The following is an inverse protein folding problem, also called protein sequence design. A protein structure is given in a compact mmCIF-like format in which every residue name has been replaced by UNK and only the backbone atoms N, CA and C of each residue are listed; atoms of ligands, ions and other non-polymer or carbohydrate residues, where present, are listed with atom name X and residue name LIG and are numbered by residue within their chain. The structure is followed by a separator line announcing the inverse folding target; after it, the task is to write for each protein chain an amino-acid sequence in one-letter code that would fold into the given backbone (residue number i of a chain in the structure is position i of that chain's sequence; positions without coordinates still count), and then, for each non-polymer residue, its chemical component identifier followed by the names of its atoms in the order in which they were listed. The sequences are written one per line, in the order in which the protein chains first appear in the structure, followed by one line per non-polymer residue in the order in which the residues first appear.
data_IF_867507064563
#
_entry.id   IF_867507064563
#
_cell.length_a   1.000
_cell.length_b   1.000
_cell.length_c   1.000
_cell.angle_alpha   90.00
_cell.angle_beta   90.00
_cell.angle_gamma   90.00
#
_symmetry.space_group_name_H-M   'P 1'
#
loop_
_entity.id
_entity.type
_entity.pdbx_description
1 polymer ?
#
# COMPACT_ATOMS: atom_id res chain seq x y z
N UNK A 1 12.28 -14.52 0.51
CA UNK A 1 10.92 -15.39 0.03
C UNK A 1 11.42 -16.96 -0.57
N UNK A 2 10.75 -17.52 0.02
CA UNK A 2 11.13 -18.87 -0.01
C UNK A 2 10.51 -19.73 -1.45
N UNK A 3 11.54 -20.06 -1.85
CA UNK A 3 11.24 -20.21 -3.67
C UNK A 3 10.29 -21.68 -4.06
N UNK A 4 9.99 -22.03 -3.02
CA UNK A 4 8.71 -23.49 -2.79
C UNK A 4 7.25 -22.96 -2.18
N UNK A 5 7.96 -21.66 -1.67
CA UNK A 5 6.22 -21.64 -1.24
C UNK A 5 5.34 -21.23 -2.07
N UNK A 6 3.86 -21.99 -1.85
CA UNK A 6 2.84 -21.35 -2.70
C UNK A 6 1.90 -20.60 -2.01
N UNK A 7 1.75 -19.54 -3.02
CA UNK A 7 0.57 -18.75 -2.77
C UNK A 7 -0.44 -18.52 -3.85
N UNK A 8 -1.74 -17.91 -3.95
CA UNK A 8 -2.84 -17.67 -4.56
C UNK A 8 -2.66 -16.62 -5.66
N UNK A 9 -2.13 -15.42 -4.84
CA UNK A 9 -2.16 -13.83 -5.21
C UNK A 9 -0.80 -13.48 -4.94
N UNK A 10 -0.65 -12.71 -6.34
CA UNK A 10 0.91 -12.18 -6.13
C UNK A 10 0.21 -10.44 -7.09
N UNK A 11 1.26 -9.68 -6.76
CA UNK A 11 1.95 -8.50 -7.17
C UNK A 11 3.01 -8.24 -7.80
N UNK A 12 2.65 -7.89 -9.24
CA UNK A 12 4.09 -7.56 -9.92
C UNK A 12 3.87 -6.06 -10.35
N UNK A 13 5.19 -5.53 -9.98
CA UNK A 13 5.88 -4.29 -10.70
C UNK A 13 6.20 -4.62 -12.10
N UNK A 14 6.28 -4.31 -13.10
CA UNK A 14 7.04 -4.38 -14.32
C UNK A 14 7.11 -3.07 -14.84
N UNK A 15 8.89 -2.91 -14.39
CA UNK A 15 9.39 -1.68 -15.27
C UNK A 15 9.59 -1.97 -16.56
N UNK A 16 10.25 -0.43 -17.57
CA UNK A 16 9.70 -0.73 -18.50
C UNK A 16 11.44 -1.63 -19.20
N UNK A 17 12.11 -1.64 -18.17
CA UNK A 17 14.04 -2.26 -18.75
C UNK A 17 13.62 -3.80 -18.48
N UNK A 18 12.18 -4.69 -17.86
CA UNK A 18 11.84 -6.02 -17.72
C UNK A 18 11.66 -6.79 -18.97
N UNK A 19 12.41 -7.66 -19.34
CA UNK A 19 11.94 -8.56 -20.52
C UNK A 19 10.51 -8.52 -21.05
N UNK A 20 9.36 -8.98 -20.31
CA UNK A 20 8.38 -9.11 -20.25
C UNK A 20 7.38 -8.09 -20.59
N UNK A 21 8.02 -6.39 -20.82
CA UNK A 21 7.41 -5.69 -20.50
C UNK A 21 6.08 -5.12 -21.43
N UNK A 22 6.55 -5.15 -23.10
CA UNK A 22 5.90 -5.20 -23.97
C UNK A 22 4.75 -6.70 -24.10
N UNK A 23 5.20 -7.68 -23.92
CA UNK A 23 4.48 -8.59 -23.30
C UNK A 23 3.26 -9.25 -22.38
N UNK A 24 3.37 -8.32 -21.34
CA UNK A 24 2.83 -8.51 -20.30
C UNK A 24 1.23 -9.02 -20.68
N UNK A 25 0.51 -8.52 -21.31
CA UNK A 25 -0.87 -8.85 -21.97
C UNK A 25 -1.47 -10.34 -22.78
N UNK A 26 -0.46 -10.32 -23.81
CA UNK A 26 -0.12 -11.69 -24.11
C UNK A 26 0.18 -12.60 -23.19
N UNK A 27 1.28 -12.45 -22.19
CA UNK A 27 1.60 -13.83 -20.85
C UNK A 27 0.21 -13.44 -20.28
N UNK A 28 -0.51 -12.47 -19.44
CA UNK A 28 -1.52 -12.66 -18.79
C UNK A 28 -2.78 -13.64 -19.82
N UNK A 29 -2.81 -13.07 -21.03
CA UNK A 29 -3.94 -14.05 -21.84
C UNK A 29 -3.56 -15.64 -21.95
N UNK A 30 -2.36 -15.81 -22.12
CA UNK A 30 -1.53 -17.28 -21.89
C UNK A 30 -1.06 -17.86 -20.62
N UNK A 31 -2.13 -17.28 -19.88
CA UNK A 31 -2.11 -17.72 -18.21
C UNK A 31 -3.24 -18.68 -17.90
N UNK A 32 -3.46 -19.80 -17.65
CA UNK A 32 -4.31 -21.40 -17.62
C UNK A 32 -4.62 -21.11 -16.00
N UNK A 33 -6.12 -20.82 -15.88
CA UNK A 33 -6.16 -20.65 -14.00
C UNK A 33 -6.08 -19.58 -13.65
N UNK A 34 -6.21 -18.31 -14.09
CA UNK A 34 -6.37 -17.03 -13.48
C UNK A 34 -7.80 -17.12 -12.96
N UNK A 35 -8.12 -16.18 -11.57
CA UNK A 35 -8.98 -15.92 -11.27
C UNK A 35 -9.44 -14.83 -11.00
N UNK A 36 -8.89 -13.74 -10.76
CA UNK A 36 -9.05 -12.56 -11.01
C UNK A 36 -7.26 -11.98 -11.47
N UNK A 37 -7.13 -10.97 -12.26
CA UNK A 37 -6.13 -9.86 -12.60
C UNK A 37 -6.96 -8.39 -12.58
N UNK A 38 -5.83 -7.87 -12.40
CA UNK A 38 -5.99 -6.44 -12.46
C UNK A 38 -4.29 -5.87 -13.23
N UNK A 39 -4.50 -4.69 -14.50
CA UNK A 39 -3.35 -4.66 -15.14
C UNK A 39 -3.00 -3.83 -15.50
N UNK A 40 -2.74 -2.18 -14.94
CA UNK A 40 -2.58 -0.68 -15.51
C UNK A 40 -1.55 -0.14 -15.64
N UNK A 41 -1.21 0.65 -16.47
CA UNK A 41 -0.09 1.36 -16.63
C UNK A 41 0.37 2.45 -16.03
N UNK A 42 1.19 2.50 -15.11
CA UNK A 42 1.35 3.70 -14.10
C UNK A 42 2.69 4.58 -14.83
N UNK A 43 1.82 5.26 -15.93
CA UNK A 43 2.67 6.98 -16.79
C UNK A 43 2.42 8.08 -15.92
N UNK A 44 2.03 8.39 -14.97
CA UNK A 44 2.01 10.05 -14.41
C UNK A 44 2.49 9.53 -12.95
N UNK A 45 2.89 8.83 -12.59
CA UNK A 45 3.76 8.20 -10.85
C UNK A 45 4.66 9.84 -10.89
N UNK A 46 4.47 10.89 -10.13
CA UNK A 46 5.76 11.53 -9.83
C UNK A 46 6.79 11.11 -8.96
N UNK A 47 8.42 11.28 -8.79
CA UNK A 47 9.07 10.44 -7.65
C UNK A 47 9.33 12.10 -7.01
N UNK A 48 10.50 11.46 -6.15
CA UNK A 48 10.96 12.29 -4.78
C UNK A 48 11.25 13.76 -5.23
N UNK A 49 11.80 13.82 -6.25
CA UNK A 49 12.84 15.20 -7.21
C UNK A 49 11.77 15.92 -8.24
N UNK A 50 10.83 15.73 -8.55
CA UNK A 50 9.72 16.48 -8.42
C UNK A 50 9.15 15.41 -10.66
N UNK A 51 10.60 15.04 -10.79
CA UNK A 51 10.18 14.34 -12.38
C UNK A 51 9.39 13.17 -12.23
N UNK A 52 8.70 13.05 -13.55
CA UNK A 52 7.56 11.69 -14.46
C UNK A 52 8.36 10.57 -13.78
N UNK A 53 7.90 9.41 -13.28
CA UNK A 53 8.75 8.07 -13.13
C UNK A 53 8.67 7.33 -14.13
N UNK A 54 9.66 6.73 -14.73
CA UNK A 54 9.46 6.12 -15.80
C UNK A 54 7.85 4.95 -15.94
N UNK A 55 7.65 4.96 -16.86
CA UNK A 55 5.90 3.95 -17.13
C UNK A 55 6.63 2.90 -16.62
N UNK A 56 5.68 2.24 -15.92
CA UNK A 56 5.54 0.91 -15.32
C UNK A 56 4.25 0.22 -14.80
N UNK A 57 4.05 -1.21 -15.32
CA UNK A 57 2.76 -1.92 -15.22
C UNK A 57 2.62 -1.85 -13.48
N UNK A 58 1.85 -2.13 -12.79
CA UNK A 58 1.18 -2.90 -11.53
C UNK A 58 0.79 -3.94 -12.40
N UNK A 59 0.35 -5.47 -11.84
CA UNK A 59 -0.64 -5.85 -11.95
C UNK A 59 -0.72 -6.69 -10.70
N UNK A 60 -2.03 -6.90 -10.29
CA UNK A 60 -2.59 -7.89 -8.94
C UNK A 60 -3.01 -9.51 -10.48
N UNK A 61 -2.55 -10.50 -9.18
CA UNK A 61 -2.64 -11.67 -10.35
C UNK A 61 -3.44 -12.74 -9.35
N UNK A 62 -4.64 -13.60 -9.53
CA UNK A 62 -4.47 -14.17 -8.43
C UNK A 62 -5.41 -15.61 -9.43
N UNK A 63 -4.74 -16.40 -8.56
CA UNK A 63 -5.07 -18.23 -9.44
C UNK A 63 -5.76 -18.70 -8.66
N UNK A 64 -6.71 -19.67 -9.63
CA UNK A 64 -7.71 -20.75 -8.84
C UNK A 64 -6.97 -21.50 -7.83
N UNK A 65 -6.18 -21.80 -8.09
CA UNK A 65 -5.01 -22.63 -7.59
C UNK A 65 -3.72 -22.10 -7.05
N UNK A 66 -3.10 -22.28 -5.97
CA UNK A 66 -1.66 -21.93 -5.65
C UNK A 66 -0.60 -21.92 -6.53
N UNK A 67 -0.02 -21.58 -7.06
CA UNK A 67 1.28 -21.23 -7.70
C UNK A 67 3.07 -20.86 -6.89
N UNK A 68 3.79 -21.49 -7.60
CA UNK A 68 5.27 -21.43 -6.93
C UNK A 68 5.35 -19.78 -7.63
N UNK A 69 6.22 -19.42 -6.72
CA UNK A 69 7.03 -18.06 -7.01
C UNK A 69 8.35 -18.49 -8.48
N UNK A 70 8.96 -19.37 -8.00
CA UNK A 70 9.50 -19.63 -9.02
C UNK A 70 8.77 -19.73 -10.39
N UNK A 71 8.29 -20.25 -10.72
CA UNK A 71 7.01 -20.49 -11.87
C UNK A 71 6.28 -19.09 -12.58
N UNK A 72 6.38 -18.49 -11.72
CA UNK A 72 5.86 -16.72 -12.07
C UNK A 72 6.96 -16.32 -12.40
N UNK A 73 8.40 -16.21 -12.16
CA UNK A 73 9.19 -15.54 -12.33
C UNK A 73 9.69 -15.73 -13.99
N UNK A 74 9.35 -17.27 -14.21
CA UNK A 74 9.88 -17.48 -15.58
C UNK A 74 9.13 -17.21 -16.48
N UNK A 75 7.81 -16.79 -16.10
CA UNK A 75 6.65 -16.15 -17.18
C UNK A 75 6.79 -14.37 -17.15
N UNK A 76 7.00 -13.79 -15.98
CA UNK A 76 7.34 -12.47 -16.08
C UNK A 76 8.54 -12.32 -15.83
N UNK A 77 9.59 -12.35 -16.36
CA UNK A 77 10.87 -12.07 -16.68
C UNK A 77 11.09 -10.81 -16.62
N UNK A 78 12.39 -10.19 -14.78
CA UNK A 78 12.74 -9.23 -14.76
C UNK A 78 11.46 -8.49 -14.32
N UNK A 79 10.33 -8.82 -14.02
CA UNK A 79 9.67 -8.39 -13.13
C UNK A 79 10.17 -8.51 -11.37
N UNK A 80 9.50 -7.33 -10.46
CA UNK A 80 9.37 -7.26 -9.45
C UNK A 80 7.82 -8.16 -8.82
N UNK A 81 8.13 -9.43 -8.32
CA UNK A 81 6.59 -10.07 -7.71
C UNK A 81 6.52 -10.33 -5.91
N UNK A 82 5.91 -10.21 -5.77
CA UNK A 82 5.80 -10.45 -4.03
C UNK A 82 4.22 -10.93 -3.91
N UNK A 83 3.85 -11.76 -2.60
CA UNK A 83 3.11 -12.21 -2.09
C UNK A 83 1.99 -11.08 -1.46
N UNK A 84 0.90 -11.21 -2.51
CA UNK A 84 -0.17 -10.71 -1.31
C UNK A 84 -0.66 -11.00 -0.27
N UNK A 85 -0.69 -10.20 0.55
CA UNK A 85 -1.26 -10.01 1.87
C UNK A 85 -2.44 -9.86 2.49
N UNK A 86 -3.01 -8.71 1.63
CA UNK A 86 -4.20 -7.86 1.38
C UNK A 86 -4.62 -7.81 -0.01
N UNK A 87 -5.39 -8.60 -0.07
CA UNK A 87 -5.92 -8.00 -1.55
C UNK A 87 -6.78 -7.67 -1.66
N UNK A 88 -7.77 -6.57 -1.25
CA UNK A 88 -8.06 -5.15 -0.95
C UNK A 88 -7.43 -4.10 -1.14
N UNK A 89 -6.30 -4.14 -0.47
CA UNK A 89 -5.34 -2.94 -0.37
C UNK A 89 -4.57 -3.35 -2.09
N UNK A 90 -4.21 -4.44 -2.18
CA UNK A 90 -3.19 -4.56 -3.71
C UNK A 90 -4.06 -3.94 -4.70
N UNK A 91 -5.71 -4.30 -4.70
CA UNK A 91 -6.40 -3.98 -6.02
C UNK A 91 -6.94 -2.31 -5.82
N UNK A 92 -7.00 -2.06 -4.58
CA UNK A 92 -7.02 -0.33 -4.31
C UNK A 92 -5.48 0.22 -5.15
N UNK A 93 -4.68 -0.54 -4.27
CA UNK A 93 -3.10 0.32 -5.11
C UNK A 93 -2.96 0.06 -6.54
N UNK A 94 -3.68 -0.54 -7.76
CA UNK A 94 -3.35 -0.09 -8.60
C UNK A 94 -4.06 1.13 -9.13
N UNK A 95 -5.31 1.94 -8.73
CA UNK A 95 -5.47 3.31 -8.99
C UNK A 95 -4.97 4.00 -8.09
N UNK A 96 -4.10 3.88 -7.53
CA UNK A 96 -3.67 4.47 -5.77
C UNK A 96 -4.71 4.97 -5.13
N UNK A 97 -6.26 4.35 -4.76
CA UNK A 97 -6.91 4.81 -4.51
C UNK A 97 -7.13 3.92 -2.64
N UNK A 98 -6.16 4.08 -2.19
CA UNK A 98 -5.33 3.32 -0.87
C UNK A 98 -5.61 4.95 0.31
N UNK A 99 -5.41 4.79 1.11
CA UNK A 99 -5.42 5.88 2.09
C UNK A 99 -4.38 6.22 2.61
N UNK A 100 -2.98 5.71 2.26
CA UNK A 100 -1.52 5.90 2.25
C UNK A 100 -1.00 6.40 0.56
N UNK A 101 -1.41 5.80 -0.27
CA UNK A 101 -1.29 6.60 -1.53
C UNK A 101 -1.84 7.80 -1.70
N UNK A 102 -3.29 8.16 -1.05
CA UNK A 102 -4.13 9.58 -1.25
C UNK A 102 -2.78 10.59 -0.19
N UNK A 103 -2.61 10.21 1.23
CA UNK A 103 -2.13 10.42 1.97
C UNK A 103 -0.69 11.47 1.38
N UNK A 104 -0.18 10.46 0.57
CA UNK A 104 1.15 10.93 -0.10
C UNK A 104 1.44 11.58 -1.39
N UNK A 105 0.10 12.06 -1.67
CA UNK A 105 -0.36 12.92 -2.70
C UNK A 105 -0.10 12.58 -4.27
N UNK A 106 0.09 10.69 -4.29
CA UNK A 106 0.14 9.91 -5.69
C UNK A 106 -1.30 10.48 -6.16
N UNK A 107 -0.99 10.59 -7.54
CA UNK A 107 -1.88 10.36 -9.21
C UNK A 107 -2.73 9.36 -9.17
N UNK A 108 -3.89 9.71 -8.63
CA UNK A 108 -4.96 8.90 -8.73
C UNK A 108 -5.60 8.23 -10.27
N UNK A 109 -5.41 7.37 -10.52
CA UNK A 109 -5.62 6.70 -11.82
C UNK A 109 -7.01 6.89 -12.08
N UNK A 110 -7.78 6.78 -13.10
CA UNK A 110 -8.99 6.05 -13.24
C UNK A 110 -8.91 4.70 -12.98
N UNK A 111 -10.23 3.86 -12.90
CA UNK A 111 -11.02 3.14 -12.96
C UNK A 111 -10.80 2.33 -14.78
N UNK A 112 -11.03 3.34 -15.75
CA UNK A 112 -11.22 2.82 -17.00
C UNK A 112 -9.79 2.64 -17.51
N UNK A 113 -8.92 2.57 -17.22
CA UNK A 113 -7.26 2.63 -17.36
C UNK A 113 -7.23 1.15 -16.88
N UNK A 114 -7.86 0.77 -16.04
CA UNK A 114 -7.40 -0.85 -15.22
C UNK A 114 -8.30 -1.61 -16.71
N UNK A 115 -7.06 -2.48 -17.19
CA UNK A 115 -7.41 -3.95 -17.68
C UNK A 115 -7.66 -5.38 -16.62
N UNK A 116 -8.79 -5.71 -17.11
CA UNK A 116 -9.25 -7.00 -16.09
C UNK A 116 -9.79 -7.96 -16.80
N UNK A 117 -10.43 -9.17 -15.82
CA UNK A 117 -11.32 -10.06 -16.68
C UNK A 117 -12.00 -10.01 -15.46
N UNK A 118 -12.46 -9.12 -14.77
CA UNK A 118 -13.60 -9.26 -14.11
C UNK A 118 -14.01 -8.04 -13.45
N UNK A 119 -14.66 -6.44 -14.01
CA UNK A 119 -14.24 -5.58 -13.99
C UNK A 119 -15.56 -5.07 -12.32
N UNK A 120 -16.73 -5.96 -12.66
CA UNK A 120 -17.56 -5.78 -11.27
C UNK A 120 -16.95 -6.19 -10.11
N UNK A 121 -16.09 -7.37 -10.09
CA UNK A 121 -15.63 -7.45 -8.68
C UNK A 121 -14.60 -6.68 -8.25
N UNK A 122 -13.98 -6.19 -9.14
CA UNK A 122 -12.93 -4.62 -9.04
C UNK A 122 -13.28 -3.64 -8.15
N UNK A 123 -14.21 -3.38 -8.86
CA UNK A 123 -15.79 -2.28 -8.37
C UNK A 123 -15.95 -2.48 -6.93
N UNK A 124 -16.38 -3.60 -6.92
CA UNK A 124 -16.82 -4.08 -5.57
C UNK A 124 -15.77 -3.59 -4.10
N UNK A 125 -14.68 -4.27 -4.82
CA UNK A 125 -13.42 -3.92 -4.03
C UNK A 125 -13.05 -2.42 -3.53
N UNK A 126 -13.19 -2.15 -4.85
CA UNK A 126 -13.08 -0.47 -4.56
C UNK A 126 -13.80 0.47 -3.89
N UNK A 127 -15.08 -0.06 -3.68
CA UNK A 127 -16.09 0.47 -2.85
C UNK A 127 -15.95 -0.23 -1.45
N UNK A 128 -14.94 -0.85 -0.67
CA UNK A 128 -15.17 -0.95 0.59
C UNK A 128 -14.06 0.03 1.15
N UNK A 129 -14.13 0.06 2.40
CA UNK A 129 -13.81 0.84 3.27
C UNK A 129 -12.26 0.55 3.15
N UNK A 130 -11.23 1.40 3.19
CA UNK A 130 -9.70 1.05 3.19
C UNK A 130 -9.02 1.42 4.43
N UNK A 131 -8.88 0.00 4.86
CA UNK A 131 -8.15 0.66 6.34
C UNK A 131 -7.02 -0.19 6.78
N UNK A 132 -6.17 0.75 7.52
CA UNK A 132 -5.00 0.47 7.81
C UNK A 132 -4.56 -0.84 8.47
N UNK A 133 -3.34 -1.50 8.37
CA UNK A 133 -2.87 -2.82 9.15
C UNK A 133 -2.65 -2.33 10.02
N UNK A 134 -3.04 -2.90 11.44
CA UNK A 134 -2.42 -2.78 12.50
C UNK A 134 -1.61 -3.44 13.14
N UNK A 135 -0.04 -3.26 13.88
CA UNK A 135 0.64 -3.90 13.57
C UNK A 135 1.48 -3.21 14.76
N UNK A 136 1.37 -4.43 16.14
CA UNK A 136 1.77 -3.75 17.69
C UNK A 136 3.24 -3.15 18.02
N UNK A 137 4.28 -3.53 16.78
CA UNK A 137 5.31 -2.87 17.11
C UNK A 137 5.29 -1.53 16.67
N UNK A 138 4.12 -1.19 16.25
CA UNK A 138 4.06 0.60 15.30
C UNK A 138 3.06 1.29 16.36
N UNK A 139 2.64 0.57 17.72
CA UNK A 139 2.35 1.16 18.37
C UNK A 139 2.67 2.82 18.72
N UNK A 140 3.97 3.33 19.09
CA UNK A 140 4.38 4.41 19.57
C UNK A 140 3.86 5.16 18.13
N UNK A 141 4.11 4.39 16.61
CA UNK A 141 3.88 5.75 16.14
C UNK A 141 2.51 5.94 15.94
N UNK A 142 1.78 5.39 16.05
CA UNK A 142 0.34 5.19 16.02
C UNK A 142 -0.27 6.57 17.22
N UNK A 143 0.47 6.75 18.35
CA UNK A 143 0.38 7.57 19.35
C UNK A 143 0.69 8.25 19.23
N UNK A 144 2.16 8.70 18.29
CA UNK A 144 2.88 9.55 18.15
C UNK A 144 1.85 10.39 16.59
N UNK A 145 1.11 9.54 16.08
CA UNK A 145 0.39 10.41 14.96
C UNK A 145 -1.05 10.59 15.28
N UNK A 146 -1.41 10.73 16.70
CA UNK A 146 -2.77 11.52 17.50
C UNK A 146 -3.70 10.16 17.24
N UNK A 147 -3.33 9.11 16.98
CA UNK A 147 -4.29 7.69 16.87
C UNK A 147 -5.09 7.55 18.73
N UNK A 148 -5.34 8.63 19.29
CA UNK A 148 -5.88 8.19 21.17
C UNK A 148 -6.39 7.95 21.11
N UNK A 149 -8.09 7.89 20.68
CA UNK A 149 -9.34 7.85 20.51
C UNK A 149 -10.01 6.52 20.17
N UNK A 150 -10.77 6.36 20.72
CA UNK A 150 -11.59 4.80 19.94
C UNK A 150 -11.96 4.96 18.83
N UNK A 151 -13.04 6.15 18.53
CA UNK A 151 -13.09 6.88 17.04
C UNK A 151 -12.13 6.77 15.90
N UNK A 152 -10.88 7.60 16.18
CA UNK A 152 -9.82 7.54 15.32
C UNK A 152 -9.19 6.26 15.11
N UNK A 153 -9.06 5.47 16.50
CA UNK A 153 -8.50 3.94 16.15
C UNK A 153 -9.38 3.00 14.87
N UNK A 154 -10.84 3.07 15.15
CA UNK A 154 -11.76 2.65 14.47
C UNK A 154 -12.01 3.18 13.19
N UNK A 155 -11.44 4.17 12.57
CA UNK A 155 -11.33 4.84 11.49
C UNK A 155 -10.22 4.49 10.84
N UNK A 156 -8.98 4.45 11.61
CA UNK A 156 -7.99 4.09 10.98
C UNK A 156 -7.75 2.92 10.58
N UNK A 157 -8.19 2.05 11.36
CA UNK A 157 -7.63 0.42 11.07
C UNK A 157 -9.04 -0.60 11.12
N UNK A 158 -10.05 0.18 10.83
CA UNK A 158 -11.50 -0.24 11.00
C UNK A 158 -11.91 -1.23 12.34
N UNK A 159 -13.25 -1.57 12.03
CA UNK A 159 -14.35 -1.70 13.20
C UNK A 159 -13.72 -3.73 13.80
N UNK A 160 -13.22 -4.18 12.83
CA UNK A 160 -13.04 -5.47 13.17
C UNK A 160 -11.38 -5.24 13.83
N UNK A 161 -10.16 -4.94 13.86
CA UNK A 161 -9.61 -4.28 14.00
C UNK A 161 -9.71 -3.87 15.66
N UNK A 162 -10.65 -3.17 15.62
CA UNK A 162 -10.82 -1.97 16.59
C UNK A 162 -11.19 -2.75 17.89
N UNK A 163 -12.67 -3.77 17.32
CA UNK A 163 -13.09 -5.42 18.69
C UNK A 163 -12.00 -6.19 18.85
N UNK A 164 -11.14 -6.77 18.03
CA UNK A 164 -9.82 -7.32 18.49
C UNK A 164 -8.70 -6.66 19.55
N UNK A 165 -8.46 -5.63 18.90
CA UNK A 165 -6.84 -5.10 19.59
C UNK A 165 -7.59 -3.71 20.72
N UNK A 166 -8.39 -2.68 20.72
CA UNK A 166 -8.94 -1.75 21.51
C UNK A 166 -8.57 -1.61 23.02
N UNK A 167 -9.02 -2.83 23.47
CA UNK A 167 -8.85 -3.18 25.00
C UNK A 167 -7.37 -2.71 25.11
N UNK A 168 -6.40 -3.67 25.02
CA UNK A 168 -4.97 -3.18 25.03
C UNK A 168 -4.62 -2.33 24.23
N UNK A 169 -4.86 -1.80 23.42
CA UNK A 169 -4.29 0.00 22.69
C UNK A 169 -4.47 1.03 23.86
N UNK A 170 -5.91 1.01 24.13
CA UNK A 170 -6.29 1.63 25.22
C UNK A 170 -5.02 2.10 26.83
N UNK A 171 -4.80 0.68 27.20
CA UNK A 171 -3.79 0.38 28.48
C UNK A 171 -2.39 0.94 27.90
N UNK A 172 -2.50 0.85 26.98
CA UNK A 172 -0.86 1.15 26.62
C UNK A 172 -0.82 2.92 26.34
N UNK A 173 -2.15 3.51 25.60
CA UNK A 173 -2.85 5.14 25.81
C UNK A 173 -2.17 5.53 26.92
N UNK A 174 -3.01 4.64 27.76
CA UNK A 174 -3.39 5.29 29.16
C UNK A 174 -1.49 5.46 30.49
N UNK A 175 -1.44 4.60 29.82
CA UNK A 175 0.10 4.77 30.30
C UNK A 175 1.24 5.93 29.85
N UNK A 176 0.90 5.86 28.45
CA UNK A 176 1.88 6.87 28.18
C UNK A 176 0.87 8.14 28.09
N UNK A 177 -0.37 8.64 28.74
CA UNK A 177 -0.76 9.65 29.01
C UNK A 177 -0.32 10.00 30.42
N UNK A 178 -0.15 8.99 31.52
CA UNK A 178 -0.04 9.41 32.75
C UNK A 178 1.40 8.90 32.74
N UNK A 179 2.38 9.32 31.75
CA UNK A 179 3.57 8.80 31.70
C UNK A 179 3.92 8.04 32.96
N UNK A 180 3.47 6.62 33.07
CA UNK A 180 3.82 5.06 34.02
C UNK A 180 4.88 4.78 33.02
N UNK A 181 4.87 4.66 31.87
CA UNK A 181 6.12 3.94 31.11
C UNK A 181 7.27 5.33 30.07
N UNK A 182 8.25 5.20 31.00
CA UNK A 182 9.16 6.47 30.46
C UNK A 182 9.64 5.65 29.14
N UNK A 183 10.02 4.52 29.30
CA UNK A 183 10.37 3.55 27.65
C UNK A 183 9.94 4.10 26.44
N UNK A 184 8.45 4.00 26.40
CA UNK A 184 7.40 4.29 25.57
C UNK A 184 7.22 5.53 25.64
N UNK A 185 7.27 6.48 26.52
CA UNK A 185 7.06 8.33 26.58
C UNK A 185 8.12 8.43 26.00
N UNK A 186 9.79 7.69 25.92
CA UNK A 186 10.72 8.54 25.22
C UNK A 186 10.87 8.22 23.86
N UNK A 187 9.84 6.98 23.24
CA UNK A 187 9.87 6.67 21.81
C UNK A 187 8.95 7.20 21.05
N UNK A 188 8.26 7.64 21.87
CA UNK A 188 6.62 8.58 21.30
C UNK A 188 7.43 9.87 20.94
N UNK A 189 8.12 10.26 21.94
CA UNK A 189 8.66 11.85 21.80
C UNK A 189 9.25 12.30 20.70
N UNK A 190 10.10 10.92 20.41
CA UNK A 190 11.20 11.00 19.61
C UNK A 190 10.39 11.01 18.14
N UNK A 191 9.38 9.91 17.99
CA UNK A 191 8.55 9.86 16.70
C UNK A 191 8.07 11.38 16.60
N UNK A 192 7.28 11.72 17.29
CA UNK A 192 6.92 13.07 16.97
C UNK A 192 7.60 14.40 16.65
N UNK A 193 8.92 14.24 17.11
CA UNK A 193 10.29 15.35 17.03
C UNK A 193 9.95 14.94 15.13
N UNK A 194 10.61 13.56 15.04
CA UNK A 194 10.75 13.33 13.55
C UNK A 194 9.54 13.54 12.45
N UNK A 195 8.47 13.17 13.14
CA UNK A 195 7.30 13.57 12.24
C UNK A 195 7.16 15.15 11.87
N UNK A 196 7.13 15.82 12.99
CA UNK A 196 7.32 17.42 13.43
C UNK A 196 8.63 18.03 12.12
N UNK A 197 9.67 17.12 12.29
CA UNK A 197 10.95 18.02 11.61
C UNK A 197 10.53 17.64 9.60
N UNK A 198 9.96 16.67 9.23
CA UNK A 198 9.05 16.15 7.74
C UNK A 198 8.26 17.06 7.67
N UNK A 199 6.88 17.15 8.34
CA UNK A 199 5.97 18.91 8.30
C UNK A 199 7.29 19.99 8.16
N UNK A 200 7.67 20.48 8.81
CA UNK A 200 8.46 21.33 8.75
C UNK A 200 9.43 21.73 7.35
N UNK A 201 9.45 20.51 6.93
CA UNK A 201 10.78 20.44 5.58
C UNK A 201 9.88 20.22 4.83
N UNK A 202 8.41 19.61 4.58
CA UNK A 202 7.88 19.94 3.45
C UNK A 202 7.44 21.16 3.40
N UNK A 203 6.86 22.08 4.37
CA UNK A 203 6.54 23.19 3.89
C UNK A 203 7.04 24.27 3.32
N UNK A 204 8.57 24.13 4.01
CA UNK A 204 9.52 25.03 3.54
C UNK A 204 9.72 24.49 1.72
N UNK A 205 9.64 23.77 1.88
CA UNK A 205 9.94 22.97 0.18
C UNK A 205 8.61 23.36 -0.74
N UNK A 206 7.89 23.51 -0.24
CA UNK A 206 6.12 24.43 -1.02
C UNK A 206 6.40 25.31 -0.91
N UNK A 207 6.55 26.47 -0.08
CA UNK A 207 7.14 27.80 0.04
C UNK A 207 7.98 28.62 -1.09
N UNK A 208 9.03 27.69 -1.30
CA UNK A 208 9.98 28.03 -2.34
C UNK A 208 9.60 27.71 -3.75
N UNK A 209 8.81 27.21 -3.98
CA UNK A 209 8.35 26.60 -5.28
C UNK A 209 7.00 27.66 -6.22
N UNK A 210 6.34 28.41 -5.06
CA UNK A 210 5.75 29.66 -5.29
C UNK A 210 6.46 30.72 -5.42
N UNK A 211 7.66 30.94 -5.81
CA UNK A 211 8.16 32.35 -6.70
C UNK A 211 8.36 32.16 -7.90
N UNK A 212 7.52 33.04 -8.27
CA UNK A 212 7.44 33.27 -9.66
C UNK A 212 8.55 34.46 -9.64
N UNK A 213 9.42 34.03 -10.86
CA UNK A 213 10.32 35.18 -11.26
C UNK A 213 9.78 35.09 -12.94
#
# INVERSE_FOLDING_TARGET
MNKNERQRAFNLVINKNAKCFNEVKQIIENLCNVALYGLILHDKDIAEDGQIKEPHYHLYLKFKNARTFQSLIKQFEGAHIESVINENQSIKYLIHNTSNAKAQGKYQYSIDELLTNDFNKIQEILKEEDYHIFIVENIPKYIASGILHPYSFSRYFGPNTFKANWGMYKEIITSYKNRDDSLLVDEVEQIEKELKKQEDQEEQELTDEELPF
#
